data_IF_053910917330
#
_entry.id   IF_053910917330
#
_cell.length_a   1.000
_cell.length_b   1.000
_cell.length_c   1.000
_cell.angle_alpha   90.00
_cell.angle_beta   90.00
_cell.angle_gamma   90.00
#
_symmetry.space_group_name_H-M   'P 1'
#
loop_
_entity.id
_entity.type
_entity.pdbx_description
1 polymer ?
#
# COMPACT_ATOMS: atom_id res chain seq x y z
N UNK A 1 -43.72 -74.83 -11.80
CA UNK A 1 -45.07 -75.24 -11.30
C UNK A 1 -45.60 -73.61 -11.67
N UNK A 2 -46.99 -73.41 -11.60
CA UNK A 2 -47.87 -72.43 -11.33
C UNK A 2 -47.48 -70.76 -11.46
N UNK A 3 -48.04 -69.88 -11.69
CA UNK A 3 -48.98 -68.76 -12.28
C UNK A 3 -48.70 -67.80 -12.77
N UNK A 4 -49.55 -67.26 -13.63
CA UNK A 4 -50.32 -66.97 -14.14
C UNK A 4 -50.68 -65.27 -13.64
N UNK A 5 -50.60 -64.15 -14.22
CA UNK A 5 -52.08 -63.63 -14.56
C UNK A 5 -51.41 -62.10 -15.54
N UNK A 6 -51.93 -61.76 -16.51
CA UNK A 6 -52.40 -60.94 -17.58
C UNK A 6 -52.67 -60.02 -17.36
N UNK A 7 -53.05 -58.63 -17.97
CA UNK A 7 -53.86 -57.51 -18.18
C UNK A 7 -53.87 -56.16 -18.04
N UNK A 8 -53.60 -54.86 -18.68
CA UNK A 8 -54.31 -55.06 -20.04
C UNK A 8 -53.19 -53.72 -20.39
N UNK A 9 -53.50 -53.53 -22.00
CA UNK A 9 -54.34 -53.02 -23.25
C UNK A 9 -54.66 -51.61 -22.68
N UNK A 10 -54.84 -49.99 -23.58
CA UNK A 10 -54.71 -49.93 -24.83
C UNK A 10 -54.16 -48.79 -25.33
N UNK A 11 -53.47 -48.32 -26.46
CA UNK A 11 -53.90 -47.72 -27.57
C UNK A 11 -54.03 -46.02 -27.74
N UNK A 12 -53.78 -45.94 -28.90
CA UNK A 12 -53.95 -44.63 -29.65
C UNK A 12 -52.92 -43.29 -29.76
N UNK A 13 -52.38 -43.41 -30.89
CA UNK A 13 -52.22 -42.49 -31.82
C UNK A 13 -52.73 -41.62 -32.20
N UNK A 14 -51.37 -40.35 -32.93
CA UNK A 14 -51.99 -39.99 -34.49
C UNK A 14 -51.14 -38.38 -34.19
N UNK A 15 -50.65 -38.69 -35.61
CA UNK A 15 -50.00 -37.29 -36.40
C UNK A 15 -49.62 -36.20 -36.34
N UNK A 16 -47.90 -36.09 -36.98
CA UNK A 16 -48.17 -35.17 -37.95
C UNK A 16 -47.67 -33.81 -37.42
N UNK A 17 -46.16 -33.48 -37.48
CA UNK A 17 -45.67 -32.36 -38.56
C UNK A 17 -46.25 -31.05 -37.96
N UNK A 18 -45.26 -29.79 -38.48
CA UNK A 18 -44.82 -28.96 -38.26
C UNK A 18 -45.13 -27.10 -38.39
N UNK A 19 -44.62 -26.45 -37.20
CA UNK A 19 -44.66 -24.66 -37.74
C UNK A 19 -43.40 -24.25 -36.51
N UNK A 20 -42.90 -23.70 -37.33
CA UNK A 20 -41.92 -22.16 -36.48
C UNK A 20 -43.12 -21.61 -35.86
N UNK A 21 -42.66 -20.63 -35.29
CA UNK A 21 -41.59 -19.58 -34.70
C UNK A 21 -41.40 -19.06 -33.48
N UNK A 22 -40.50 -18.35 -33.12
CA UNK A 22 -40.64 -17.02 -31.77
C UNK A 22 -40.54 -17.42 -30.47
N UNK A 23 -39.73 -17.57 -29.44
CA UNK A 23 -39.76 -17.82 -28.35
C UNK A 23 -38.64 -16.18 -28.23
N UNK A 24 -38.98 -15.28 -27.22
CA UNK A 24 -38.63 -13.86 -27.14
C UNK A 24 -37.30 -14.53 -26.04
N UNK A 25 -36.13 -13.74 -26.12
CA UNK A 25 -34.90 -13.58 -24.92
C UNK A 25 -35.55 -12.44 -24.34
N UNK A 26 -35.82 -12.74 -22.68
CA UNK A 26 -35.53 -11.91 -21.53
C UNK A 26 -34.55 -11.10 -21.38
N UNK A 27 -34.90 -10.49 -21.80
CA UNK A 27 -33.32 -8.80 -21.54
C UNK A 27 -33.49 -8.46 -20.13
N UNK A 28 -32.60 -9.45 -19.39
CA UNK A 28 -32.33 -9.26 -18.23
C UNK A 28 -31.33 -8.15 -18.06
N UNK A 29 -31.94 -6.64 -17.71
CA UNK A 29 -31.10 -5.74 -17.26
C UNK A 29 -30.21 -5.97 -16.63
N UNK A 30 -28.71 -5.91 -16.69
CA UNK A 30 -27.91 -5.66 -15.78
C UNK A 30 -28.07 -4.74 -15.21
N UNK A 31 -28.15 -4.82 -13.97
CA UNK A 31 -28.31 -4.02 -12.35
C UNK A 31 -26.79 -3.11 -12.81
N UNK A 32 -26.65 -2.06 -12.90
CA UNK A 32 -25.78 -1.04 -12.89
C UNK A 32 -25.55 -0.68 -11.08
N UNK A 33 -24.51 -1.80 -10.79
CA UNK A 33 -23.77 -1.26 -9.53
C UNK A 33 -23.63 -0.41 -9.67
N UNK A 34 -24.96 0.52 -8.74
CA UNK A 34 -24.31 1.95 -8.05
C UNK A 34 -23.10 1.91 -7.62
N UNK A 35 -22.53 2.89 -8.09
CA UNK A 35 -21.14 3.41 -7.13
C UNK A 35 -21.43 3.78 -6.19
N UNK A 36 -21.61 3.97 -5.11
CA UNK A 36 -21.87 4.00 -3.97
C UNK A 36 -20.80 4.62 -3.79
N UNK A 37 -21.04 6.14 -4.02
CA UNK A 37 -19.79 7.33 -3.22
C UNK A 37 -19.80 7.51 -1.85
N UNK A 38 -19.64 5.92 -1.02
CA UNK A 38 -18.76 6.54 -0.05
C UNK A 38 -18.25 7.19 0.43
N UNK A 39 -17.69 8.14 1.08
CA UNK A 39 -17.26 8.64 1.79
C UNK A 39 -15.94 7.89 2.77
N UNK A 40 -15.11 7.52 2.04
CA UNK A 40 -13.81 6.72 2.52
C UNK A 40 -13.42 7.37 3.81
N UNK A 41 -13.50 7.16 5.13
CA UNK A 41 -12.98 7.98 6.95
C UNK A 41 -11.23 7.82 6.15
N UNK A 42 -10.93 9.26 6.36
CA UNK A 42 -9.48 9.05 6.38
C UNK A 42 -8.79 8.30 7.81
N UNK A 43 -7.83 7.70 6.99
CA UNK A 43 -7.11 6.93 8.16
C UNK A 43 -5.38 7.17 8.22
N UNK A 44 -5.10 6.92 9.06
CA UNK A 44 -3.22 7.10 9.25
C UNK A 44 -2.78 5.94 8.41
N UNK A 45 -1.58 6.61 7.62
CA UNK A 45 -0.33 6.31 7.08
C UNK A 45 0.92 6.26 7.26
N UNK A 46 1.69 5.18 7.57
CA UNK A 46 3.13 6.58 7.57
C UNK A 46 4.20 5.81 6.17
N UNK A 47 4.79 6.90 5.47
CA UNK A 47 5.60 6.78 4.21
C UNK A 47 6.88 6.63 4.73
N UNK A 48 7.48 6.21 4.02
CA UNK A 48 9.21 6.25 4.17
C UNK A 48 9.56 7.13 3.10
N UNK A 49 10.47 7.70 3.00
CA UNK A 49 10.92 8.58 1.87
C UNK A 49 13.03 8.60 2.02
N UNK A 50 13.68 8.00 0.91
CA UNK A 50 14.67 8.25 0.78
C UNK A 50 15.27 8.66 -0.20
N UNK A 51 16.60 9.13 -0.15
CA UNK A 51 17.28 9.59 -1.17
C UNK A 51 18.86 9.50 -1.17
N UNK A 52 19.53 9.00 -2.23
CA UNK A 52 21.04 9.24 -1.82
C UNK A 52 21.92 10.00 -3.01
N UNK A 53 21.15 10.22 -4.07
CA UNK A 53 21.83 10.87 -5.64
C UNK A 53 21.26 12.91 -5.31
N UNK A 54 22.05 13.47 -6.23
CA UNK A 54 22.24 14.71 -6.38
C UNK A 54 22.15 15.51 -4.91
N UNK A 55 21.16 16.62 -4.65
CA UNK A 55 20.70 17.34 -3.75
C UNK A 55 19.86 16.16 -2.79
N UNK A 56 19.92 15.26 -1.91
CA UNK A 56 19.33 14.26 -1.03
C UNK A 56 18.34 15.51 -0.29
N UNK A 57 18.45 16.58 -0.09
CA UNK A 57 17.93 17.44 0.60
C UNK A 57 16.67 18.01 0.36
N UNK A 58 17.13 18.82 -1.19
CA UNK A 58 15.80 19.08 -2.06
C UNK A 58 15.06 17.85 -2.56
N UNK A 59 15.62 16.99 -2.84
CA UNK A 59 15.02 15.86 -3.69
C UNK A 59 13.48 15.47 -2.37
N UNK A 60 13.93 14.82 -1.13
CA UNK A 60 13.05 14.91 0.14
C UNK A 60 12.51 16.03 0.47
N UNK A 61 12.61 17.09 0.64
CA UNK A 61 11.53 18.17 0.80
C UNK A 61 10.67 18.94 -0.57
N UNK A 62 10.68 18.45 -1.27
CA UNK A 62 9.93 18.67 -2.87
C UNK A 62 8.79 17.23 -2.99
N UNK A 63 9.68 16.00 -2.11
CA UNK A 63 8.52 15.06 -1.97
C UNK A 63 7.82 15.19 -1.16
N UNK A 64 7.91 15.82 0.18
CA UNK A 64 6.95 16.14 1.20
C UNK A 64 6.12 17.52 0.54
N UNK A 65 6.71 18.45 -0.04
CA UNK A 65 5.51 19.25 -0.42
C UNK A 65 4.70 18.82 -1.45
N UNK A 66 5.03 17.45 -2.72
CA UNK A 66 3.86 16.72 -3.49
C UNK A 66 3.01 16.53 -2.52
N UNK A 67 3.63 15.39 -1.44
CA UNK A 67 2.36 14.63 -0.40
C UNK A 67 1.52 15.66 0.06
N UNK A 68 2.03 16.58 0.30
CA UNK A 68 1.26 17.63 1.51
C UNK A 68 0.12 18.21 0.46
N UNK A 69 0.32 18.50 -0.90
CA UNK A 69 -0.37 18.31 -2.42
C UNK A 69 -2.20 17.13 -2.41
N UNK A 70 -1.67 16.27 -1.74
CA UNK A 70 -2.89 15.50 -1.72
C UNK A 70 -3.29 14.60 -0.22
N UNK A 71 -2.48 14.68 0.29
CA UNK A 71 -2.82 14.44 1.59
C UNK A 71 -2.67 15.10 3.19
N UNK A 72 -2.93 15.71 3.86
CA UNK A 72 -2.23 16.19 5.42
C UNK A 72 -1.01 15.55 5.89
N UNK A 73 -0.12 16.49 6.18
CA UNK A 73 0.73 16.00 7.05
C UNK A 73 0.68 16.15 8.30
N UNK A 74 0.67 14.92 8.89
CA UNK A 74 0.65 15.43 10.26
C UNK A 74 1.37 15.37 11.19
N UNK A 75 2.47 14.34 11.05
CA UNK A 75 4.07 14.43 11.75
C UNK A 75 4.85 14.26 10.49
N UNK A 76 6.30 14.27 10.57
CA UNK A 76 7.77 14.51 10.13
C UNK A 76 8.74 14.42 10.91
N UNK A 77 9.20 13.05 10.63
CA UNK A 77 10.82 12.81 11.51
C UNK A 77 11.61 14.20 11.16
N UNK A 78 12.91 13.66 11.89
CA UNK A 78 14.19 14.00 11.27
C UNK A 78 14.61 13.41 10.25
N UNK A 79 15.37 14.23 9.44
CA UNK A 79 15.87 13.66 8.36
C UNK A 79 16.99 12.57 9.43
N UNK A 80 17.64 11.42 8.38
CA UNK A 80 18.40 10.50 8.82
C UNK A 80 19.50 10.32 7.53
N UNK A 81 20.53 10.36 8.19
CA UNK A 81 21.54 9.83 7.32
C UNK A 81 22.05 8.34 7.73
N UNK A 82 22.17 7.45 6.45
CA UNK A 82 21.91 6.14 6.40
C UNK A 82 23.32 5.88 5.44
N UNK A 83 24.17 4.13 6.21
CA UNK A 83 24.60 3.67 5.15
C UNK A 83 24.18 2.95 3.83
N UNK A 84 24.12 2.46 2.81
CA UNK A 84 23.22 1.77 1.91
C UNK A 84 22.96 0.23 2.45
N UNK A 85 21.90 -0.31 2.06
CA UNK A 85 21.55 -1.46 2.51
C UNK A 85 21.32 -2.33 1.21
N UNK A 86 22.23 -3.72 0.89
CA UNK A 86 22.57 -4.53 -0.60
C UNK A 86 23.72 -4.28 -0.96
N UNK A 87 23.44 -3.45 -1.82
CA UNK A 87 24.40 -3.11 -2.78
C UNK A 87 25.17 -1.70 -1.99
N UNK A 88 26.34 -1.97 -1.54
CA UNK A 88 27.37 -0.98 -0.90
C UNK A 88 27.94 0.53 -1.73
N UNK A 89 28.04 -0.08 -2.99
CA UNK A 89 28.85 0.79 -3.87
C UNK A 89 28.10 2.02 -4.12
N UNK A 90 27.37 2.53 -3.49
CA UNK A 90 27.05 3.67 -3.28
C UNK A 90 27.34 4.84 -2.48
N UNK A 91 26.27 6.03 -3.19
CA UNK A 91 26.78 7.47 -1.45
C UNK A 91 25.38 6.54 -0.08
N UNK A 92 25.66 7.25 1.04
CA UNK A 92 25.03 7.08 1.93
C UNK A 92 23.21 7.28 1.71
N UNK A 93 22.40 7.05 2.20
CA UNK A 93 20.71 7.79 2.06
C UNK A 93 20.61 8.41 3.11
N UNK A 94 19.53 9.93 2.73
CA UNK A 94 18.95 10.71 3.86
C UNK A 94 17.75 9.87 3.48
N UNK A 95 17.11 9.71 4.60
CA UNK A 95 15.75 9.01 5.15
C UNK A 95 15.26 10.36 5.95
N UNK A 96 13.60 9.93 5.41
CA UNK A 96 12.83 10.34 6.26
C UNK A 96 11.19 10.02 6.61
N UNK A 97 10.67 10.06 7.50
CA UNK A 97 9.16 9.28 8.12
C UNK A 97 7.74 10.09 7.95
N UNK A 98 7.09 10.10 7.13
CA UNK A 98 6.01 10.98 7.34
C UNK A 98 4.82 10.49 7.79
N UNK A 99 3.89 10.85 8.99
CA UNK A 99 2.31 10.33 8.77
C UNK A 99 1.40 11.58 8.17
N UNK A 100 1.06 10.61 7.64
CA UNK A 100 -0.33 11.39 6.91
C UNK A 100 -2.01 11.03 7.19
N UNK A 101 -2.95 11.70 6.92
CA UNK A 101 -3.87 11.38 6.63
C UNK A 101 -4.65 10.97 5.34
N UNK A 102 -5.04 9.92 5.20
CA UNK A 102 -5.39 9.70 4.05
C UNK A 102 -6.97 8.80 3.66
N UNK A 103 -7.63 9.31 2.60
CA UNK A 103 -9.05 8.96 2.30
C UNK A 103 -9.00 8.00 1.40
N UNK A 104 -8.17 7.61 0.52
CA UNK A 104 -8.29 6.79 -0.32
C UNK A 104 -8.15 5.34 0.09
N UNK A 105 -7.86 4.59 -1.28
CA UNK A 105 -7.29 3.18 -0.75
C UNK A 105 -6.06 2.63 -1.10
N UNK A 106 -5.38 1.73 -0.07
CA UNK A 106 -3.99 2.04 -0.21
C UNK A 106 -2.97 1.40 -1.50
N UNK A 107 -4.00 0.85 -2.65
CA UNK A 107 -3.41 1.16 -4.16
C UNK A 107 -3.93 2.31 -4.60
N UNK A 108 -4.21 3.31 -4.56
CA UNK A 108 -4.27 4.69 -4.62
C UNK A 108 -3.29 5.64 -4.44
N UNK A 109 -2.85 5.41 -2.49
CA UNK A 109 -1.82 6.01 -2.30
C UNK A 109 -0.80 5.26 -2.97
N UNK A 110 -0.19 4.40 -3.17
CA UNK A 110 0.45 3.53 -3.99
C UNK A 110 0.65 3.80 -5.16
N UNK A 111 -0.24 4.28 -6.38
CA UNK A 111 -0.06 5.64 -7.33
C UNK A 111 0.44 6.55 -7.05
N UNK A 112 -0.43 7.29 -5.92
CA UNK A 112 0.09 8.48 -5.59
C UNK A 112 1.44 8.49 -5.37
N UNK A 113 2.61 7.35 -4.52
CA UNK A 113 3.51 7.91 -4.10
C UNK A 113 4.85 7.48 -5.75
N UNK A 114 3.90 6.88 -6.09
CA UNK A 114 5.11 6.91 -7.96
C UNK A 114 4.94 7.72 -8.36
N UNK A 115 4.13 8.75 -8.02
CA UNK A 115 3.62 9.92 -9.02
C UNK A 115 4.16 10.73 -8.08
N UNK A 116 4.83 10.56 -7.46
CA UNK A 116 6.14 11.57 -6.42
C UNK A 116 7.10 11.45 -6.85
N UNK A 117 7.43 10.05 -6.91
CA UNK A 117 8.59 9.91 -7.58
C UNK A 117 9.13 10.45 -8.95
N UNK A 118 8.04 10.14 -10.23
CA UNK A 118 8.54 10.21 -11.21
C UNK A 118 8.35 12.20 -11.12
N UNK A 119 7.60 12.95 -10.22
CA UNK A 119 7.87 14.52 -10.46
C UNK A 119 9.00 15.23 -10.03
N UNK A 120 9.56 14.56 -8.49
CA UNK A 120 10.30 14.85 -8.14
C UNK A 120 12.15 14.54 -9.10
N UNK A 121 11.93 13.87 -10.17
CA UNK A 121 12.90 13.22 -10.94
C UNK A 121 13.29 11.69 -11.00
N UNK A 122 13.07 10.90 -10.40
CA UNK A 122 13.12 9.57 -10.29
C UNK A 122 13.84 8.82 -11.58
N UNK A 123 15.08 8.38 -11.94
CA UNK A 123 15.17 7.80 -12.98
C UNK A 123 15.15 6.31 -11.90
N UNK A 124 14.79 5.36 -13.75
CA UNK A 124 14.56 4.02 -12.95
C UNK A 124 15.80 3.37 -13.45
N UNK A 125 16.65 3.17 -12.13
CA UNK A 125 17.78 2.03 -12.19
C UNK A 125 18.05 0.64 -12.30
N UNK A 126 19.35 -0.24 -11.34
CA UNK A 126 18.97 -1.42 -11.11
C UNK A 126 18.17 -2.05 -9.76
N UNK A 127 17.79 -2.95 -9.25
CA UNK A 127 17.19 -3.40 -7.88
C UNK A 127 17.91 -2.56 -6.86
N UNK A 128 18.05 -1.84 -5.60
CA UNK A 128 19.01 -1.57 -4.47
C UNK A 128 20.18 -0.57 -5.48
N UNK A 129 19.63 -0.13 -6.68
CA UNK A 129 20.74 1.06 -6.89
C UNK A 129 20.55 2.38 -6.38
N UNK A 130 21.50 3.25 -6.52
CA UNK A 130 21.54 4.99 -6.39
C UNK A 130 20.00 4.93 -6.80
N UNK A 131 19.22 6.30 -5.84
CA UNK A 131 18.17 6.86 -6.25
C UNK A 131 18.04 8.69 -6.13
N UNK A 132 17.71 9.30 -6.64
CA UNK A 132 16.91 10.40 -6.49
C UNK A 132 16.29 10.89 -4.99
N UNK A 133 15.14 9.69 -5.10
CA UNK A 133 13.83 9.58 -4.65
C UNK A 133 13.11 7.73 -4.25
N UNK A 134 12.83 7.66 -3.23
CA UNK A 134 12.25 6.44 -2.68
C UNK A 134 11.25 7.32 -2.06
N UNK A 135 10.13 6.59 -2.63
CA UNK A 135 8.88 6.79 -1.45
C UNK A 135 7.79 5.74 -1.34
N UNK A 136 8.24 4.75 0.03
CA UNK A 136 7.78 3.76 0.85
C UNK A 136 6.32 3.95 1.33
N UNK A 137 5.39 2.94 0.79
CA UNK A 137 4.25 2.77 2.36
C UNK A 137 4.77 1.70 3.03
N UNK A 138 5.08 2.18 4.59
CA UNK A 138 5.96 1.77 5.76
C UNK A 138 4.41 0.75 6.27
N UNK A 139 3.20 1.48 7.03
CA UNK A 139 2.46 0.74 7.02
C UNK A 139 1.26 1.74 7.01
N UNK A 140 -0.13 1.35 6.81
CA UNK A 140 -1.53 1.74 6.65
C UNK A 140 -2.69 1.49 7.37
N UNK A 141 -2.96 1.78 8.63
CA UNK A 141 -4.36 2.25 9.51
C UNK A 141 -3.43 0.90 10.63
N UNK A 142 -2.66 0.56 10.80
CA UNK A 142 -2.26 -0.75 11.42
C UNK A 142 -3.03 -1.94 10.75
N UNK A 143 -3.47 -1.74 9.66
CA UNK A 143 -3.77 -3.01 9.14
C UNK A 143 -2.95 -3.94 8.47
N UNK A 144 -2.48 -5.31 8.43
CA UNK A 144 -2.15 -6.27 7.78
C UNK A 144 -3.21 -6.84 6.96
N UNK A 145 -2.21 -6.77 5.44
CA UNK A 145 -2.80 -7.21 3.78
C UNK A 145 -1.70 -8.04 3.62
N UNK A 146 -2.05 -9.56 3.11
CA UNK A 146 -0.40 -9.99 2.82
C UNK A 146 -0.45 -10.13 1.27
N UNK A 147 -1.62 -10.21 0.56
CA UNK A 147 -2.49 -10.12 -0.94
C UNK A 147 -2.22 -9.01 -1.48
N UNK A 148 -2.13 -9.07 -2.80
CA UNK A 148 -2.00 -7.63 -3.79
C UNK A 148 -1.25 -6.53 -3.61
N UNK A 149 -1.27 -5.69 -4.36
CA UNK A 149 0.08 -4.53 -4.55
C UNK A 149 -1.00 -3.34 -3.74
N UNK A 150 0.09 -2.66 -2.79
CA UNK A 150 0.83 -3.37 -2.13
C UNK A 150 0.60 -4.19 -0.63
N UNK A 151 1.78 -5.07 -0.86
CA UNK A 151 1.30 -6.11 0.75
C UNK A 151 2.03 -4.67 1.88
N UNK A 152 1.53 -4.61 2.95
CA UNK A 152 1.31 -4.44 4.40
C UNK A 152 1.11 -4.84 5.51
N UNK A 153 1.63 -4.11 6.75
CA UNK A 153 3.05 -2.71 6.58
C UNK A 153 3.92 -3.71 5.47
N UNK A 154 4.93 -3.07 5.48
CA UNK A 154 5.81 -3.08 4.12
C UNK A 154 6.39 -4.86 4.56
N UNK A 155 6.66 -5.46 3.74
CA UNK A 155 7.46 -6.74 4.27
C UNK A 155 8.46 -6.66 4.99
N UNK A 156 9.79 -6.15 4.31
CA UNK A 156 10.90 -5.57 5.01
C UNK A 156 11.19 -4.44 6.27
N UNK A 157 9.80 -3.71 6.48
CA UNK A 157 9.90 -2.99 7.59
C UNK A 157 10.63 -3.43 9.17
N UNK A 158 10.17 -4.47 9.76
CA UNK A 158 10.81 -4.80 10.82
C UNK A 158 12.30 -5.08 10.82
N UNK A 159 12.80 -5.61 9.38
CA UNK A 159 13.82 -5.84 9.44
C UNK A 159 15.53 -4.43 8.83
N UNK A 160 14.25 -2.99 8.72
CA UNK A 160 15.04 -2.46 8.27
C UNK A 160 14.71 -1.09 9.31
N UNK A 161 16.52 -0.83 9.45
CA UNK A 161 16.99 -0.04 10.90
C UNK A 161 16.48 1.69 10.68
N UNK A 162 17.09 1.64 8.90
CA UNK A 162 17.06 3.37 8.41
C UNK A 162 15.05 3.86 7.97
N UNK A 163 14.36 2.59 8.02
CA UNK A 163 13.17 3.68 8.85
C UNK A 163 12.01 2.67 9.93
N UNK A 164 12.56 2.10 10.29
CA UNK A 164 12.11 1.97 12.41
C UNK A 164 12.77 3.26 12.77
N UNK A 165 14.26 3.69 13.06
CA UNK A 165 14.16 4.79 13.84
C UNK A 165 13.90 6.02 13.68
N UNK A 166 13.28 6.55 12.41
CA UNK A 166 12.83 7.65 12.02
C UNK A 166 10.74 7.76 12.24
N UNK A 167 10.55 6.33 12.31
CA UNK A 167 9.16 6.01 12.73
C UNK A 167 8.91 6.00 14.01
N UNK A 168 10.04 5.48 14.85
CA UNK A 168 9.89 5.73 16.59
C UNK A 168 9.65 6.60 16.66
N UNK A 169 10.73 7.52 16.19
CA UNK A 169 10.56 9.35 16.62
C UNK A 169 8.99 9.66 16.82
N UNK A 170 8.63 9.88 15.42
CA UNK A 170 7.18 10.18 15.53
C UNK A 170 5.98 9.12 15.85
N UNK A 171 6.46 8.35 16.03
CA UNK A 171 5.30 6.94 16.95
C UNK A 171 5.82 5.98 17.80
N UNK A 172 6.57 6.50 18.85
CA UNK A 172 6.97 5.53 19.67
C UNK A 172 6.06 4.25 20.34
N UNK A 173 4.57 4.63 20.28
CA UNK A 173 3.91 3.31 20.52
C UNK A 173 3.69 2.31 19.48
N UNK A 174 4.23 2.94 18.04
CA UNK A 174 3.77 1.95 16.68
C UNK A 174 4.70 0.24 17.21
N UNK A 175 3.73 -0.32 16.95
CA UNK A 175 3.79 -2.02 16.98
C UNK A 175 3.64 -2.66 15.46
N UNK A 176 4.59 -3.65 15.22
CA UNK A 176 4.08 -4.50 13.98
C UNK A 176 3.04 -5.10 14.01
N UNK A 177 1.98 -4.76 12.63
CA UNK A 177 0.57 -5.33 12.64
C UNK A 177 0.82 -7.17 13.13
N UNK A 178 1.78 -7.76 12.19
CA UNK A 178 2.35 -8.58 12.36
C UNK A 178 2.75 -9.65 13.20
N UNK A 179 4.05 -9.12 13.95
CA UNK A 179 4.43 -9.77 15.08
C UNK A 179 4.48 -9.58 16.45
N UNK A 180 2.99 -7.98 16.15
CA UNK A 180 2.93 -7.79 17.80
C UNK A 180 4.07 -6.71 18.38
N UNK A 181 4.79 -7.10 18.30
CA UNK A 181 6.36 -6.19 18.49
C UNK A 181 6.26 -4.77 18.23
N UNK A 182 6.58 -4.38 19.42
CA UNK A 182 6.31 -2.89 19.65
C UNK A 182 7.83 -2.05 19.06
N UNK A 183 8.03 -0.97 18.28
CA UNK A 183 9.02 0.14 17.06
C UNK A 183 10.20 -0.14 18.36
N UNK A 184 10.63 -0.20 19.47
CA UNK A 184 11.43 -0.37 20.18
C UNK A 184 12.06 -1.15 20.64
N UNK A 185 11.54 -2.37 20.75
CA UNK A 185 11.44 -3.75 20.48
C UNK A 185 12.53 -4.49 18.96
N UNK A 186 11.68 -4.23 18.14
CA UNK A 186 12.19 -4.21 16.87
C UNK A 186 13.60 -3.56 16.56
N UNK A 187 13.87 -2.21 16.95
CA UNK A 187 15.12 -1.55 16.99
C UNK A 187 16.16 -2.18 18.03
N UNK A 188 15.66 -2.37 18.50
CA UNK A 188 16.86 -3.07 19.95
C UNK A 188 17.14 -4.79 19.64
N UNK A 189 16.46 -5.46 18.66
CA UNK A 189 16.73 -6.82 18.09
C UNK A 189 17.86 -6.48 17.10
N UNK A 190 17.45 -5.77 16.23
CA UNK A 190 18.46 -5.40 15.28
C UNK A 190 19.90 -4.98 15.13
N UNK A 191 20.66 -5.46 14.47
CA UNK A 191 22.24 -5.02 14.44
C UNK A 191 22.18 -3.26 14.15
N UNK A 192 23.52 -2.93 14.54
CA UNK A 192 23.98 -1.84 14.52
C UNK A 192 23.99 -1.05 13.13
N UNK A 193 24.16 -1.91 12.60
CA UNK A 193 24.83 -1.59 11.49
C UNK A 193 23.87 -2.55 10.48
N UNK A 194 23.76 -1.66 9.43
CA UNK A 194 24.03 0.10 8.85
C UNK A 194 23.80 0.72 9.82
N UNK A 195 25.07 2.04 9.69
CA UNK A 195 24.77 3.04 10.76
C UNK A 195 23.53 3.73 10.00
N UNK A 196 22.92 4.41 11.15
CA UNK A 196 21.69 4.98 10.93
C UNK A 196 21.60 6.47 12.20
N UNK A 197 21.81 7.62 12.14
CA UNK A 197 22.42 8.86 12.08
C UNK A 197 21.47 9.96 12.01
N UNK A 198 20.58 10.40 12.53
CA UNK A 198 19.80 11.69 13.03
C UNK A 198 20.61 12.32 12.78
N UNK A 199 20.25 13.93 11.31
CA UNK A 199 21.29 14.49 10.67
C UNK A 199 20.64 16.19 11.13
N UNK A 200 19.46 16.39 10.91
CA UNK A 200 18.75 18.11 11.44
C UNK A 200 17.31 17.21 11.16
N UNK A 201 16.70 18.21 12.12
CA UNK A 201 15.12 18.38 12.35
C UNK A 201 14.33 18.30 10.45
N UNK A 202 13.53 18.27 10.60
CA UNK A 202 12.43 18.50 8.93
C UNK A 202 11.44 19.30 9.36
N UNK A 203 11.92 20.48 8.74
CA UNK A 203 10.82 22.26 8.92
C UNK A 203 9.35 21.78 8.17
N UNK A 204 9.17 20.93 7.25
CA UNK A 204 8.43 20.92 6.18
C UNK A 204 7.12 20.58 6.87
N UNK A 205 6.07 21.49 7.25
CA UNK A 205 5.03 22.14 7.05
C UNK A 205 4.21 21.13 8.03
N UNK A 206 4.40 20.69 9.14
CA UNK A 206 3.41 19.99 10.28
C UNK A 206 3.08 21.35 10.97
N UNK A 207 1.81 22.15 10.40
CA UNK A 207 1.21 22.65 11.71
C UNK A 207 0.80 22.22 12.75
N UNK A 208 1.17 22.38 13.68
CA UNK A 208 0.51 21.60 14.91
C UNK A 208 -0.62 21.76 14.73
N UNK A 209 -1.51 21.23 15.52
CA UNK A 209 -3.10 21.03 15.90
C UNK A 209 -2.86 22.13 17.21
N UNK A 210 -3.25 23.49 16.85
CA UNK A 210 -3.69 24.08 17.49
C UNK A 210 -4.30 23.58 18.78
N UNK A 211 -3.72 23.44 20.45
CA UNK A 211 -4.46 22.74 21.08
C UNK A 211 -6.05 23.17 22.00
#
# INVERSE_FOLDING_TARGET
MKSRRRSKRKSAEKTRRPTRTRSSKPTGRKRKSSKGGGRRRARVAYLGLGSNLGDRRAHLEAALREIAGFAPLRKVSSFYQTEPVGFRDQPDFWNVVVEISWSGTPRGLLEKTRRVERRVGRTSTFANGPREIDVDILDFAGRLRETGDPILPHPRLSGRRFALAPLAEINPSWSDPRSGRGVADLLRALPKAPRVRRIAPCRSGARSPRR
#
